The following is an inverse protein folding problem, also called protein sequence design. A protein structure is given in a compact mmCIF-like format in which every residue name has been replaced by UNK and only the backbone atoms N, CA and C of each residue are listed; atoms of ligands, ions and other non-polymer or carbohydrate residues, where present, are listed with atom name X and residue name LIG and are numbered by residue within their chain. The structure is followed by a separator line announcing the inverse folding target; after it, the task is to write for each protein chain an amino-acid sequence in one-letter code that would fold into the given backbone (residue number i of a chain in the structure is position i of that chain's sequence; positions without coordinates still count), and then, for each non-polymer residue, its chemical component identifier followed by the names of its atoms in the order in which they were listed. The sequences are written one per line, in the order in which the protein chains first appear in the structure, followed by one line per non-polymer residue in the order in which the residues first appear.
data_IF_593681090768
#
_entry.id   IF_593681090768
#
_cell.length_a   1.000
_cell.length_b   1.000
_cell.length_c   1.000
_cell.angle_alpha   90.00
_cell.angle_beta   90.00
_cell.angle_gamma   90.00
#
_symmetry.space_group_name_H-M   'P 1'
#
loop_
_entity.id
_entity.type
_entity.pdbx_description
1 polymer ?
#
# COMPACT_ATOMS: atom_id res chain seq x y z
N UNK A 1 -12.45 -23.57 0.69
CA UNK A 1 -13.11 -22.66 2.38
C UNK A 1 -12.54 -22.30 2.88
N UNK A 2 -12.75 -20.63 3.07
CA UNK A 2 -12.07 -20.37 3.79
C UNK A 2 -11.70 -19.87 5.13
N UNK A 3 -10.47 -20.26 5.57
CA UNK A 3 -10.60 -20.92 7.08
C UNK A 3 -10.78 -19.98 7.96
N UNK A 4 -12.01 -19.57 8.39
CA UNK A 4 -12.30 -18.67 9.44
C UNK A 4 -11.19 -18.58 10.93
N UNK A 5 -10.80 -19.11 11.18
CA UNK A 5 -9.34 -19.36 12.34
C UNK A 5 -8.64 -18.28 12.34
N UNK A 6 -8.64 -17.63 10.88
CA UNK A 6 -7.04 -16.65 10.42
C UNK A 6 -7.50 -15.72 11.02
N UNK A 7 -8.92 -15.30 10.91
CA UNK A 7 -9.50 -14.13 11.82
C UNK A 7 -9.24 -13.64 12.92
N UNK A 8 -9.07 -15.07 13.75
CA UNK A 8 -9.05 -14.53 15.43
C UNK A 8 -7.54 -14.86 15.65
N UNK A 9 -6.76 -14.78 15.01
CA UNK A 9 -5.16 -14.98 15.43
C UNK A 9 -4.59 -13.64 14.63
N UNK A 10 -4.08 -12.93 15.44
CA UNK A 10 -3.60 -11.62 15.39
C UNK A 10 -2.58 -11.98 14.08
N UNK A 11 -2.42 -11.27 12.95
CA UNK A 11 -1.89 -11.42 11.69
C UNK A 11 -0.55 -11.22 11.78
N UNK A 12 0.32 -11.46 10.59
CA UNK A 12 2.01 -11.49 11.26
C UNK A 12 2.29 -9.91 11.77
N UNK A 13 3.09 -9.97 12.95
CA UNK A 13 3.92 -8.88 13.41
C UNK A 13 5.10 -9.06 12.76
N UNK A 14 5.65 -7.60 13.06
CA UNK A 14 6.92 -7.45 12.73
C UNK A 14 8.16 -7.58 13.22
N UNK A 15 8.98 -8.46 12.83
CA UNK A 15 10.44 -9.04 13.52
C UNK A 15 10.73 -8.46 15.06
N UNK A 16 11.52 -8.65 15.84
CA UNK A 16 11.72 -7.77 16.78
C UNK A 16 12.52 -7.04 16.57
N UNK A 17 13.42 -7.12 16.00
CA UNK A 17 14.91 -6.43 15.14
C UNK A 17 15.04 -5.63 14.45
N UNK A 18 13.53 -5.48 13.59
CA UNK A 18 12.41 -4.35 12.61
C UNK A 18 12.20 -3.40 13.96
N UNK A 19 11.33 -3.97 14.89
CA UNK A 19 10.59 -2.61 16.12
C UNK A 19 12.04 -2.24 16.93
N UNK A 20 13.25 -2.97 17.19
CA UNK A 20 13.85 -2.54 17.64
C UNK A 20 14.74 -1.67 16.78
N UNK A 21 15.01 -1.36 15.74
CA UNK A 21 15.59 -0.61 14.28
C UNK A 21 14.86 0.50 14.16
N UNK A 22 13.37 0.66 13.98
CA UNK A 22 12.52 1.61 14.12
C UNK A 22 12.45 2.37 15.52
N UNK A 23 12.23 1.96 16.59
CA UNK A 23 13.15 2.01 18.01
C UNK A 23 13.96 3.41 18.13
N UNK A 24 15.31 2.80 17.80
CA UNK A 24 16.69 3.24 17.89
C UNK A 24 16.80 4.40 16.85
N UNK A 25 16.02 4.24 15.58
CA UNK A 25 16.39 5.55 14.53
C UNK A 25 15.61 6.90 15.26
N UNK A 26 14.71 6.51 15.54
CA UNK A 26 13.55 7.72 16.83
C UNK A 26 14.35 8.01 17.74
N UNK A 27 14.60 6.89 18.29
CA UNK A 27 15.71 7.68 19.71
C UNK A 27 16.80 8.72 19.34
N UNK A 28 17.47 7.99 18.58
CA UNK A 28 18.62 8.32 18.26
C UNK A 28 18.55 9.55 16.64
N UNK A 29 17.23 9.74 16.64
CA UNK A 29 16.65 10.97 15.50
C UNK A 29 18.02 10.45 14.00
N UNK A 30 18.12 9.25 13.82
CA UNK A 30 18.74 9.23 12.72
C UNK A 30 18.01 8.12 11.53
N UNK A 31 18.01 8.66 10.49
CA UNK A 31 17.22 7.87 9.45
C UNK A 31 18.30 6.94 8.42
N UNK A 32 19.40 7.47 8.80
CA UNK A 32 20.28 6.59 8.24
C UNK A 32 20.85 5.20 8.99
N UNK A 33 20.28 4.76 9.73
CA UNK A 33 19.99 3.67 10.25
C UNK A 33 19.18 2.60 9.58
N UNK A 34 17.74 3.00 8.63
CA UNK A 34 17.58 2.63 8.02
C UNK A 34 18.39 2.15 6.62
N UNK A 35 18.44 0.80 6.00
CA UNK A 35 18.83 0.33 4.13
C UNK A 35 18.00 0.97 3.65
N UNK A 36 18.51 0.85 2.27
CA UNK A 36 17.37 1.16 1.13
C UNK A 36 16.48 0.02 1.30
N UNK A 37 16.54 -0.80 1.32
CA UNK A 37 15.41 -2.01 1.43
C UNK A 37 14.63 -1.67 2.69
N UNK A 38 14.82 -1.70 4.19
CA UNK A 38 13.94 -1.32 4.95
C UNK A 38 13.07 0.25 4.65
N UNK A 39 14.01 1.35 3.62
CA UNK A 39 13.02 2.64 3.35
C UNK A 39 12.28 2.04 2.87
N UNK A 40 12.21 1.28 1.35
CA UNK A 40 11.31 0.71 0.25
C UNK A 40 10.07 -0.28 1.55
N UNK A 41 10.69 -1.06 1.95
CA UNK A 41 9.75 -1.98 3.15
C UNK A 41 8.96 -0.66 3.79
N UNK A 42 9.33 0.11 4.53
CA UNK A 42 8.20 0.90 5.14
C UNK A 42 7.81 1.86 4.55
N UNK A 43 7.94 2.18 2.98
CA UNK A 43 6.62 2.78 2.11
C UNK A 43 5.74 2.00 1.73
N UNK A 44 6.21 0.97 2.11
CA UNK A 44 5.70 -0.64 1.66
C UNK A 44 5.68 -0.51 -0.35
N UNK A 45 7.19 -0.62 -0.70
CA UNK A 45 7.67 -0.46 -1.96
C UNK A 45 7.91 -1.80 -2.20
N UNK A 46 7.87 -2.57 -3.64
CA UNK A 46 8.20 -3.30 -4.12
C UNK A 46 10.29 -3.10 -4.39
N UNK A 47 10.94 -4.15 -4.19
CA UNK A 47 12.07 -4.11 -4.93
C UNK A 47 11.70 -3.44 -6.22
N UNK A 48 12.62 -2.70 -6.98
CA UNK A 48 12.57 -1.33 -7.66
C UNK A 48 11.99 -1.75 -9.11
N UNK A 49 12.72 -3.07 -9.56
CA UNK A 49 12.65 -3.46 -10.73
C UNK A 49 11.01 -4.12 -11.07
N UNK A 50 10.62 -5.16 -9.66
CA UNK A 50 8.88 -5.11 -9.71
C UNK A 50 8.21 -3.76 -9.80
N UNK A 51 8.63 -2.91 -9.33
CA UNK A 51 7.96 -1.73 -9.12
C UNK A 51 7.77 -0.76 -9.91
N UNK A 52 8.96 -1.02 -10.85
CA UNK A 52 9.00 -0.19 -12.35
C UNK A 52 7.95 -1.17 -13.34
N UNK A 53 8.36 -2.54 -13.38
CA UNK A 53 7.43 -3.25 -14.22
C UNK A 53 5.82 -3.14 -14.23
N UNK A 54 5.47 -3.38 -12.74
CA UNK A 54 3.99 -2.83 -12.58
C UNK A 54 3.29 -1.77 -12.90
N UNK A 55 4.03 -0.33 -12.25
CA UNK A 55 4.21 0.60 -12.39
C UNK A 55 3.78 1.01 -14.05
N UNK A 56 4.16 0.62 -14.55
CA UNK A 56 5.08 0.84 -16.06
C UNK A 56 2.72 0.27 -16.98
N UNK A 57 2.85 -0.85 -16.10
CA UNK A 57 1.70 -2.19 -16.70
C UNK A 57 0.55 -1.35 -16.30
N UNK A 58 0.62 -0.21 -15.13
CA UNK A 58 -0.99 0.35 -14.86
C UNK A 58 -0.99 1.34 -14.89
N UNK A 59 -0.40 2.21 -15.01
CA UNK A 59 -0.01 4.11 -15.29
C UNK A 59 0.81 3.90 -16.81
N UNK A 60 1.84 3.29 -16.98
CA UNK A 60 2.41 3.64 -18.28
C UNK A 60 3.86 4.58 -17.87
N UNK A 61 4.36 4.77 -16.06
CA UNK A 61 5.38 5.32 -15.99
C UNK A 61 6.35 4.24 -15.12
N UNK A 62 7.48 4.55 -15.06
CA UNK A 62 8.18 3.85 -13.88
C UNK A 62 7.62 4.57 -12.69
N UNK A 63 7.97 4.02 -11.37
CA UNK A 63 7.56 4.42 -9.97
C UNK A 63 8.28 5.95 -10.01
N UNK A 64 9.90 6.40 -10.24
CA UNK A 64 10.58 7.41 -9.78
C UNK A 64 9.56 8.34 -10.82
N UNK A 65 9.04 8.49 -11.92
CA UNK A 65 8.59 9.15 -12.48
C UNK A 65 6.91 9.48 -11.99
N UNK A 66 6.55 8.16 -11.83
CA UNK A 66 5.14 8.16 -11.09
C UNK A 66 5.14 9.50 -9.96
N UNK A 67 6.12 9.37 -9.07
CA UNK A 67 6.38 10.30 -7.59
C UNK A 67 7.08 11.09 -8.22
N UNK A 68 7.45 11.62 -8.99
CA UNK A 68 7.72 13.07 -9.26
C UNK A 68 6.39 13.86 -9.96
N UNK A 69 5.71 12.73 -10.92
CA UNK A 69 4.32 13.56 -10.98
C UNK A 69 3.21 14.02 -9.83
N UNK A 70 3.34 13.09 -9.02
CA UNK A 70 2.26 12.73 -7.77
C UNK A 70 2.77 14.15 -6.92
N UNK A 71 4.39 14.71 -6.87
CA UNK A 71 5.04 15.62 -6.09
C UNK A 71 4.58 16.89 -6.38
N UNK A 72 3.95 17.11 -7.64
CA UNK A 72 3.19 17.74 -8.35
C UNK A 72 2.02 18.70 -8.51
N UNK A 73 0.93 17.57 -8.39
CA UNK A 73 -0.21 17.43 -8.30
C UNK A 73 -0.80 16.35 -7.27
N UNK A 74 -2.38 16.76 -6.93
CA UNK A 74 -3.11 15.86 -6.11
C UNK A 74 -4.28 15.20 -6.97
N UNK A 75 -4.29 15.53 -8.53
CA UNK A 75 -4.95 15.53 -9.69
C UNK A 75 -4.25 14.27 -10.28
N UNK A 76 -4.65 12.62 -9.48
CA UNK A 76 -4.16 11.28 -9.56
C UNK A 76 -5.16 10.15 -9.76
N UNK A 77 -5.10 10.05 -10.79
CA UNK A 77 -6.05 8.63 -10.64
C UNK A 77 -6.16 7.62 -9.44
N UNK A 78 -7.22 6.64 -9.31
CA UNK A 78 -6.94 5.57 -8.59
C UNK A 78 -5.74 4.69 -8.68
N UNK A 79 -5.27 4.15 -9.23
CA UNK A 79 -4.52 3.48 -9.94
C UNK A 79 -2.87 4.10 -9.63
N UNK A 80 -2.72 5.60 -10.11
CA UNK A 80 -1.66 6.43 -9.23
C UNK A 80 -1.51 6.48 -8.26
N UNK A 81 -2.54 7.00 -7.61
CA UNK A 81 -2.73 7.44 -5.71
C UNK A 81 -2.69 5.99 -4.82
N UNK A 82 -3.04 4.84 -5.50
CA UNK A 82 -2.85 3.57 -5.38
C UNK A 82 -1.22 3.26 -4.99
N UNK A 83 -0.76 3.44 -6.46
CA UNK A 83 1.05 2.97 -6.57
C UNK A 83 1.55 3.79 -5.76
N UNK A 84 1.37 4.88 -5.31
CA UNK A 84 2.21 5.72 -4.37
C UNK A 84 2.14 5.49 -3.46
N UNK A 85 0.99 5.41 -2.51
CA UNK A 85 0.79 4.79 -1.24
C UNK A 85 0.90 3.36 -0.78
N UNK A 86 0.69 2.43 -1.35
CA UNK A 86 0.50 1.46 -1.47
C UNK A 86 1.49 0.75 -3.01
N UNK A 87 2.89 -0.16 -2.50
CA UNK A 87 2.93 -1.08 -4.00
C UNK A 87 3.09 -2.57 -3.36
N UNK A 88 1.77 -3.08 -2.70
CA UNK A 88 1.63 -3.96 -3.84
C UNK A 88 0.35 -3.99 -4.09
N UNK A 89 -0.05 -4.20 -5.48
CA UNK A 89 -1.56 -4.21 -6.21
C UNK A 89 -2.06 -5.69 -5.47
N UNK A 90 -2.96 -6.05 -5.14
CA UNK A 90 -3.28 -6.68 -4.87
C UNK A 90 -2.48 -8.56 -3.86
N UNK A 91 -2.98 -9.66 -4.17
CA UNK A 91 -2.67 -10.69 -3.75
C UNK A 91 -0.81 -10.39 -3.66
N UNK A 92 -0.23 -10.09 -4.82
CA UNK A 92 1.11 -10.00 -4.97
C UNK A 92 1.92 -9.13 -4.56
N UNK A 93 1.76 -9.14 -2.39
CA UNK A 93 2.41 -8.94 -1.58
C UNK A 93 4.09 -10.17 -1.46
N UNK A 94 5.14 -9.53 -1.68
CA UNK A 94 6.28 -10.30 -1.42
C UNK A 94 6.13 -11.02 -0.41
N UNK A 95 6.52 -11.99 0.42
CA UNK A 95 6.18 -13.12 1.62
C UNK A 95 6.71 -12.20 2.66
N UNK A 96 7.69 -11.93 2.25
CA UNK A 96 8.66 -11.26 3.53
C UNK A 96 8.34 -9.53 3.85
N UNK A 97 7.25 -9.29 3.29
CA UNK A 97 6.67 -8.35 3.70
C UNK A 97 4.68 -8.45 4.05
N UNK A 98 4.32 -9.61 4.20
CA UNK A 98 3.48 -10.16 4.61
C UNK A 98 2.75 -9.14 5.64
N UNK A 99 4.15 -8.72 6.84
CA UNK A 99 3.76 -8.19 7.77
C UNK A 99 3.20 -6.57 7.57
N UNK A 100 3.73 -6.54 6.99
CA UNK A 100 3.44 -4.45 6.38
C UNK A 100 2.03 -4.68 6.22
N UNK A 101 1.28 -5.92 5.72
CA UNK A 101 -0.09 -5.53 4.77
C UNK A 101 -1.31 -5.73 6.00
N UNK A 102 -0.43 -6.18 7.27
CA UNK A 102 -1.01 -6.60 7.91
C UNK A 102 -1.27 -5.26 9.23
N UNK A 103 -0.82 -4.40 9.18
CA UNK A 103 -0.63 -3.33 10.21
C UNK A 103 -1.62 -2.75 10.96
N UNK A 104 -2.86 -3.33 10.42
CA UNK A 104 -4.56 -3.23 11.27
C UNK A 104 -4.24 -4.02 12.70
N UNK A 105 -3.50 -5.30 12.66
CA UNK A 105 -3.78 -6.18 13.47
C UNK A 105 -2.04 -6.28 14.42
N UNK A 106 -1.10 -4.99 14.16
CA UNK A 106 -0.17 -5.21 15.03
C UNK A 106 -0.78 -4.44 16.07
N UNK A 107 0.19 -4.63 17.41
CA UNK A 107 0.05 -4.19 18.48
C UNK A 107 -0.19 -2.75 18.58
N UNK A 108 -0.34 -1.88 19.13
CA UNK A 108 -0.46 -0.44 20.01
C UNK A 108 0.76 0.38 19.41
N UNK A 109 1.35 -0.42 20.26
CA UNK A 109 2.80 0.07 20.64
C UNK A 109 3.39 -0.33 19.34
N UNK A 110 3.44 -1.56 18.67
CA UNK A 110 4.05 -1.86 17.35
C UNK A 110 3.93 -0.48 16.16
N UNK A 111 2.51 -0.14 16.72
CA UNK A 111 2.22 0.81 15.35
C UNK A 111 2.72 2.40 15.30
N UNK A 112 2.45 2.33 16.81
CA UNK A 112 3.18 3.85 17.08
C UNK A 112 4.45 3.89 16.81
N UNK A 113 5.57 2.61 17.09
CA UNK A 113 6.78 3.16 16.83
C UNK A 113 7.15 2.73 15.58
N UNK A 114 6.63 2.16 14.61
CA UNK A 114 6.51 1.99 13.21
C UNK A 114 6.06 3.81 12.04
N UNK A 115 4.97 4.21 12.62
CA UNK A 115 4.15 5.56 12.88
C UNK A 115 5.55 6.62 12.66
N UNK A 116 6.06 6.54 14.08
CA UNK A 116 7.42 7.76 14.43
C UNK A 116 8.58 7.15 13.37
N UNK A 117 9.06 6.00 13.45
CA UNK A 117 9.94 5.79 12.03
C UNK A 117 9.72 6.06 10.74
N UNK A 118 8.39 6.16 10.32
CA UNK A 118 8.08 6.19 9.48
C UNK A 118 8.21 7.92 8.84
N UNK A 119 7.25 8.44 10.20
CA UNK A 119 7.45 10.01 10.22
C UNK A 119 9.10 10.68 9.90
N UNK A 120 9.89 9.87 11.03
CA UNK A 120 11.37 10.32 10.81
C UNK A 120 12.06 10.16 9.70
N UNK A 121 11.47 9.31 9.14
CA UNK A 121 12.07 8.86 7.53
C UNK A 121 11.61 9.67 6.20
N UNK A 122 10.37 9.81 6.40
CA UNK A 122 9.75 11.04 5.43
C UNK A 122 10.08 12.39 5.65
N UNK A 123 10.56 13.06 7.26
CA UNK A 123 11.20 14.28 6.94
C UNK A 123 12.20 14.44 6.58
N UNK A 124 13.11 13.08 6.53
CA UNK A 124 14.30 13.42 5.77
C UNK A 124 14.82 14.29 4.83
N UNK A 125 15.52 15.23 4.73
CA UNK A 125 15.49 16.10 3.84
C UNK A 125 15.65 15.58 1.67
N UNK A 126 16.26 13.85 1.59
CA UNK A 126 16.65 13.24 0.72
C UNK A 126 15.09 12.92 0.66
N UNK A 127 14.04 12.54 1.45
CA UNK A 127 12.57 11.96 0.46
C UNK A 127 12.03 13.43 1.12
N UNK A 128 11.78 14.34 0.73
CA UNK A 128 10.38 15.31 0.33
C UNK A 128 9.78 15.11 -0.47
N UNK A 129 10.42 14.90 -1.80
CA UNK A 129 9.62 14.63 -2.76
C UNK A 129 8.62 13.33 -2.22
N UNK A 130 9.42 12.54 -1.91
CA UNK A 130 8.28 10.87 -1.18
C UNK A 130 7.09 11.88 -0.85
N UNK A 131 7.46 12.31 0.27
CA UNK A 131 6.28 13.13 1.47
C UNK A 131 5.09 13.68 0.67
N UNK A 132 5.50 14.83 -0.34
CA UNK A 132 4.85 15.41 -0.87
C UNK A 132 3.88 14.99 -2.07
N UNK A 133 4.32 13.53 -2.26
CA UNK A 133 3.64 12.82 -4.05
C UNK A 133 2.68 12.00 -3.07
N UNK A 134 3.27 11.26 -1.22
CA UNK A 134 1.98 10.39 -0.91
C UNK A 134 1.24 11.55 -0.11
N UNK A 135 1.65 13.00 -0.01
CA UNK A 135 0.59 13.73 0.77
C UNK A 135 -0.57 13.79 -0.55
N UNK A 136 -0.10 14.11 -1.77
CA UNK A 136 -1.01 14.51 -2.52
C UNK A 136 -2.23 13.25 -3.14
N UNK A 137 -1.43 12.01 -2.97
CA UNK A 137 -2.04 10.75 -3.50
C UNK A 137 -2.73 10.10 -2.18
N UNK A 138 -2.96 11.14 -0.78
CA UNK A 138 -3.70 10.74 0.40
C UNK A 138 -5.07 11.17 -0.24
N UNK A 139 -4.44 12.89 -0.60
CA UNK A 139 -5.77 13.52 -1.15
C UNK A 139 -6.64 13.18 -2.14
N UNK A 140 -6.14 12.65 -3.02
CA UNK A 140 -6.44 12.28 -4.67
C UNK A 140 -7.44 11.20 -4.22
N UNK A 141 -6.92 10.08 -2.93
CA UNK A 141 -7.52 8.98 -3.27
C UNK A 141 -9.02 9.14 -2.18
N UNK A 142 -8.45 10.25 -1.25
CA UNK A 142 -10.29 10.21 -0.30
C UNK A 142 -11.19 11.38 -1.23
N UNK A 143 -10.58 12.11 -2.41
CA UNK A 143 -11.79 12.30 -3.06
C UNK A 143 -12.25 11.31 -3.72
N UNK A 144 -11.81 10.21 -4.37
CA UNK A 144 -11.86 9.00 -5.27
C UNK A 144 -13.20 8.45 -4.22
N UNK A 145 -12.43 8.07 -2.93
CA UNK A 145 -13.63 7.45 -1.88
C UNK A 145 -14.80 7.94 -1.27
N UNK A 146 -14.37 9.47 -1.18
CA UNK A 146 -15.85 10.13 -1.27
C UNK A 146 -16.86 10.10 -2.71
N UNK A 147 -16.16 9.91 -3.67
CA UNK A 147 -17.40 9.91 -5.04
C UNK A 147 -17.80 8.55 -5.14
N UNK A 148 -17.07 7.40 -4.61
CA UNK A 148 -17.65 6.00 -4.53
C UNK A 148 -18.88 6.05 -3.30
N UNK A 149 -19.02 7.06 -2.53
CA UNK A 149 -19.29 7.15 -1.19
C UNK A 149 -21.33 6.60 -1.54
N UNK A 150 -21.65 7.56 -2.11
CA UNK A 150 -22.78 7.77 -2.80
C UNK A 150 -22.80 6.34 -3.57
N UNK A 151 -22.33 5.98 -4.37
CA UNK A 151 -22.73 4.94 -5.22
C UNK A 151 -22.71 3.50 -4.74
N UNK A 152 -22.14 3.16 -3.47
CA UNK A 152 -22.17 2.15 -2.52
C UNK A 152 -23.23 1.83 -1.78
N UNK A 153 -24.10 3.14 -1.76
CA UNK A 153 -25.71 3.58 -1.05
C UNK A 153 -26.38 2.52 -1.45
N UNK A 154 -26.53 2.35 -3.09
CA UNK A 154 -27.32 2.31 -3.99
C UNK A 154 -27.09 0.61 -4.08
N UNK A 155 -26.53 -0.07 -3.09
CA UNK A 155 -26.21 -1.80 -3.38
C UNK A 155 -26.16 -1.81 -1.74
N UNK A 156 -27.12 -2.80 -1.58
CA UNK A 156 -26.71 -3.75 -0.30
C UNK A 156 -25.57 -4.26 0.04
N UNK A 157 -25.36 -4.54 1.39
CA UNK A 157 -24.06 -5.46 1.86
C UNK A 157 -23.81 -6.45 0.97
N UNK A 158 -25.35 -7.41 0.40
CA UNK A 158 -25.04 -8.52 0.41
C UNK A 158 -25.18 -8.68 -1.20
N UNK A 159 -25.62 -7.41 -1.40
CA UNK A 159 -24.90 -6.94 -2.82
C UNK A 159 -23.79 -7.15 -2.95
N UNK A 160 -23.03 -6.04 -2.40
CA UNK A 160 -21.59 -5.88 -2.65
C UNK A 160 -21.32 -7.06 -2.36
N UNK A 161 -21.40 -8.05 -1.42
CA UNK A 161 -20.82 -9.28 -0.85
C UNK A 161 -20.90 -10.25 -2.34
N UNK A 162 -22.08 -10.39 -2.63
CA UNK A 162 -22.30 -10.88 -3.94
C UNK A 162 -21.54 -10.58 -5.20
N UNK A 163 -21.29 -9.47 -5.59
CA UNK A 163 -20.21 -9.07 -6.66
C UNK A 163 -19.44 -8.90 -6.40
N UNK A 164 -18.62 -9.32 -5.58
CA UNK A 164 -17.74 -9.57 -5.20
C UNK A 164 -16.92 -10.88 -4.99
N UNK A 165 -18.03 -11.69 -4.50
CA UNK A 165 -17.76 -13.20 -4.48
C UNK A 165 -18.18 -13.64 -6.31
N UNK A 166 -19.18 -13.27 -6.69
CA UNK A 166 -19.13 -13.95 -8.60
C UNK A 166 -18.22 -13.27 -9.19
N UNK A 167 -17.45 -12.08 -9.19
CA UNK A 167 -16.34 -11.88 -9.31
C UNK A 167 -14.85 -12.40 -9.43
N UNK A 168 -14.87 -13.32 -8.28
CA UNK A 168 -13.27 -14.34 -8.01
C UNK A 168 -13.74 -15.83 -8.54
N UNK A 169 -14.86 -15.28 -9.39
CA UNK A 169 -15.69 -17.07 -9.64
C UNK A 169 -14.56 -17.14 -11.06
N UNK A 170 -14.14 -18.31 -11.36
CA UNK A 170 -13.14 -19.26 -12.37
C UNK A 170 -13.84 -18.77 -14.01
N UNK A 171 -15.39 -18.67 -13.79
CA UNK A 171 -15.87 -18.62 -15.59
C UNK A 171 -15.98 -17.44 -15.81
N UNK A 172 -15.68 -16.00 -14.85
CA UNK A 172 -15.46 -14.66 -15.11
C UNK A 172 -14.52 -14.04 -15.29
N UNK A 173 -13.24 -15.12 -15.28
CA UNK A 173 -11.72 -15.01 -15.71
C UNK A 173 -12.18 -15.54 -17.55
N UNK A 174 -13.16 -16.11 -17.55
CA UNK A 174 -13.61 -17.10 -18.55
C UNK A 174 -14.08 -16.26 -19.47
N UNK A 175 -14.86 -15.83 -19.44
CA UNK A 175 -15.75 -14.54 -19.93
C UNK A 175 -14.53 -13.53 -20.43
N UNK A 176 -13.62 -12.60 -19.23
CA UNK A 176 -12.69 -11.92 -20.08
C UNK A 176 -11.88 -12.13 -20.80
N UNK A 177 -11.06 -13.57 -20.87
CA UNK A 177 -10.63 -14.04 -21.93
C UNK A 177 -11.01 -14.50 -23.24
N UNK A 178 -12.90 -14.36 -23.68
CA UNK A 178 -13.51 -14.44 -24.79
C UNK A 178 -13.93 -13.17 -25.57
N UNK A 179 -13.69 -11.95 -24.38
CA UNK A 179 -13.91 -10.47 -24.47
C UNK A 179 -12.47 -9.68 -25.00
N UNK A 180 -11.68 -10.33 -25.23
CA UNK A 180 -10.41 -10.11 -25.27
C UNK A 180 -9.97 -10.47 -27.35
N UNK A 181 -10.79 -11.25 -27.41
CA UNK A 181 -10.77 -12.10 -28.71
C UNK A 181 -11.29 -11.27 -29.68
#
# INVERSE_FOLDING_TARGET
MWDWESIDRGGPQPPQENIDKWERAVKENDPSIFTNEDRLRMLRRWPLDKANYYCTFYVGSTIDELVQKAARTDNLTEAEASIVLNTPFGDSTPEDQREMTNQKRWSSNTKKKFHDALELLLTAPEMNLEKTARTNADIAWDRIKALRKPELKNFSIDDLKNITGCNSLPWVEGIEKHLEQ
#
